data_IF_397183467143
#
_entry.id   IF_397183467143
#
_cell.length_a   1.000
_cell.length_b   1.000
_cell.length_c   1.000
_cell.angle_alpha   90.00
_cell.angle_beta   90.00
_cell.angle_gamma   90.00
#
_symmetry.space_group_name_H-M   'P 1'
#
loop_
_entity.id
_entity.type
_entity.pdbx_description
1 polymer ?
#
# COMPACT_ATOMS: atom_id res chain seq x y z
N UNK A 1 8.62 -6.75 -8.76
CA UNK A 1 10.04 -6.54 -10.38
C UNK A 1 11.08 -6.13 -9.66
N UNK A 2 11.32 -5.08 -8.89
CA UNK A 2 12.61 -4.65 -8.59
C UNK A 2 13.38 -6.01 -7.84
N UNK A 3 12.49 -6.20 -6.75
CA UNK A 3 13.45 -7.42 -5.59
C UNK A 3 13.68 -8.51 -6.41
N UNK A 4 12.73 -9.08 -8.02
CA UNK A 4 13.65 -10.10 -8.35
C UNK A 4 14.58 -9.31 -9.24
N UNK A 5 14.60 -8.72 -9.78
CA UNK A 5 15.95 -7.92 -10.06
C UNK A 5 17.26 -7.88 -9.50
N UNK A 6 17.01 -7.43 -8.20
CA UNK A 6 18.16 -7.62 -7.19
C UNK A 6 18.58 -8.76 -7.10
N UNK A 7 17.69 -9.59 -6.87
CA UNK A 7 18.03 -11.08 -6.54
C UNK A 7 18.27 -11.56 -8.14
N UNK A 8 18.71 -11.10 -8.82
CA UNK A 8 19.67 -11.34 -10.21
C UNK A 8 18.61 -12.08 -11.54
N UNK A 9 17.56 -12.00 -11.13
CA UNK A 9 16.34 -12.36 -12.49
C UNK A 9 16.20 -11.66 -13.52
N UNK A 10 15.99 -11.87 -14.61
CA UNK A 10 15.70 -10.72 -15.81
C UNK A 10 14.20 -11.14 -16.05
N UNK A 11 13.53 -9.86 -15.64
CA UNK A 11 12.34 -9.03 -15.07
C UNK A 11 11.44 -8.37 -16.44
N UNK A 12 10.25 -8.57 -16.88
CA UNK A 12 9.36 -7.95 -17.51
C UNK A 12 8.18 -7.83 -17.32
N UNK A 13 7.46 -6.55 -16.98
CA UNK A 13 5.82 -6.19 -17.02
C UNK A 13 5.28 -6.80 -18.22
N UNK A 14 4.11 -7.06 -18.24
CA UNK A 14 3.05 -6.92 -19.23
C UNK A 14 2.20 -6.37 -18.23
N UNK A 15 1.57 -4.85 -19.15
CA UNK A 15 0.56 -3.96 -18.17
C UNK A 15 -0.58 -3.38 -19.67
N UNK A 16 -1.60 -3.34 -18.93
CA UNK A 16 -2.57 -2.85 -19.76
C UNK A 16 -2.23 -1.44 -19.89
N UNK A 17 -2.04 -0.69 -18.82
CA UNK A 17 -1.63 0.96 -18.78
C UNK A 17 -0.23 1.24 -17.82
N UNK A 18 0.17 2.15 -18.44
CA UNK A 18 1.43 2.73 -17.23
C UNK A 18 1.24 2.87 -15.99
N UNK A 19 1.56 3.17 -14.91
CA UNK A 19 0.88 3.44 -13.23
C UNK A 19 0.39 4.46 -13.34
N UNK A 20 0.49 6.34 -14.13
CA UNK A 20 -0.41 7.34 -13.95
C UNK A 20 -1.94 7.36 -14.34
N UNK A 21 -2.22 5.84 -15.43
CA UNK A 21 -3.49 5.84 -16.20
C UNK A 21 -4.23 4.60 -14.67
N UNK A 22 -3.68 4.44 -13.66
CA UNK A 22 -4.34 3.54 -13.04
C UNK A 22 -5.42 4.05 -11.83
N UNK A 23 -6.05 3.24 -11.36
CA UNK A 23 -6.80 3.32 -9.74
C UNK A 23 -5.29 3.71 -8.80
N UNK A 24 -4.62 3.34 -8.82
CA UNK A 24 -3.52 3.25 -7.93
C UNK A 24 -2.95 4.96 -7.43
N UNK A 25 -2.82 5.44 -8.63
CA UNK A 25 -2.17 6.57 -8.58
C UNK A 25 -3.09 7.54 -8.75
N UNK A 26 -4.42 7.62 -7.82
CA UNK A 26 -5.24 8.55 -7.34
C UNK A 26 -5.56 7.85 -5.62
N UNK A 27 -5.49 6.79 -5.94
CA UNK A 27 -5.51 6.68 -4.27
C UNK A 27 -5.16 7.08 -3.13
N UNK A 28 -5.40 7.42 -1.99
CA UNK A 28 -4.63 8.04 -0.96
C UNK A 28 -4.39 6.96 -0.11
N UNK A 29 -2.91 6.90 0.24
CA UNK A 29 -1.95 6.26 0.46
C UNK A 29 -1.50 6.23 2.26
N UNK A 30 -1.85 5.79 2.97
CA UNK A 30 -1.50 5.65 4.80
C UNK A 30 -1.34 4.17 4.38
N UNK A 31 0.22 4.06 5.71
CA UNK A 31 0.01 2.78 6.11
C UNK A 31 -0.63 2.69 6.81
N UNK A 32 -1.58 1.60 6.77
CA UNK A 32 -2.13 1.24 7.97
C UNK A 32 -3.01 -0.23 7.31
N UNK A 33 -2.68 -1.37 8.49
CA UNK A 33 -3.93 -2.92 8.34
C UNK A 33 -5.28 -2.58 7.76
N UNK A 34 -5.35 -2.91 7.24
CA UNK A 34 -6.95 -2.78 6.97
C UNK A 34 -7.32 -3.56 5.89
N UNK A 35 -8.44 -4.70 6.25
CA UNK A 35 -9.33 -6.04 5.71
C UNK A 35 -8.12 -6.59 4.64
N UNK A 36 -7.09 -7.28 5.32
CA UNK A 36 -6.07 -7.80 4.76
C UNK A 36 -6.21 -9.34 5.15
N UNK A 37 -6.70 -10.46 4.15
CA UNK A 37 -6.45 -11.86 4.34
C UNK A 37 -5.41 -12.71 3.79
N UNK A 38 -4.77 -13.64 3.83
CA UNK A 38 -5.07 -14.13 5.40
C UNK A 38 -4.57 -13.44 6.53
N UNK A 39 -5.18 -13.51 7.85
CA UNK A 39 -4.83 -12.06 8.69
C UNK A 39 -3.66 -12.90 9.35
N UNK A 40 -3.12 -14.20 9.67
CA UNK A 40 -2.12 -14.24 10.26
C UNK A 40 -0.99 -14.15 9.67
N UNK A 41 -1.05 -14.00 8.49
CA UNK A 41 0.14 -12.92 7.08
C UNK A 41 0.23 -11.79 7.69
N UNK A 42 -0.88 -11.13 7.95
CA UNK A 42 -1.19 -9.63 7.72
C UNK A 42 -0.34 -9.21 8.45
N UNK A 43 -0.02 -9.38 9.94
CA UNK A 43 1.13 -8.39 10.59
C UNK A 43 2.56 -8.68 10.51
N UNK A 44 2.80 -9.75 9.70
CA UNK A 44 4.28 -10.01 9.40
C UNK A 44 4.40 -8.92 7.98
N UNK A 45 3.82 -9.45 6.95
CA UNK A 45 3.75 -8.27 5.42
C UNK A 45 3.31 -7.17 6.28
N UNK A 46 2.35 -6.37 6.76
CA UNK A 46 2.63 -4.54 7.58
C UNK A 46 4.06 -4.23 8.12
N UNK A 47 4.38 -4.85 8.74
CA UNK A 47 6.04 -5.17 9.54
C UNK A 47 6.72 -4.59 8.57
N UNK A 48 6.67 -5.30 7.74
CA UNK A 48 7.71 -5.54 6.86
C UNK A 48 8.00 -4.66 5.81
N UNK A 49 6.42 -4.15 5.90
CA UNK A 49 5.84 -2.92 4.73
C UNK A 49 6.10 -1.93 5.05
N UNK A 50 6.38 -1.43 7.01
CA UNK A 50 6.14 -0.76 7.81
C UNK A 50 7.74 -0.15 7.48
N UNK A 51 8.76 -0.81 7.83
CA UNK A 51 10.10 -0.67 7.89
C UNK A 51 10.85 -0.32 6.61
N UNK A 52 10.51 -1.24 5.17
CA UNK A 52 10.50 -1.03 3.89
C UNK A 52 10.34 0.92 3.79
N UNK A 53 9.21 1.45 4.22
CA UNK A 53 8.43 2.58 3.78
C UNK A 53 9.59 3.41 4.65
N UNK A 54 9.45 3.01 6.06
CA UNK A 54 10.73 4.48 6.59
C UNK A 54 11.66 4.52 6.24
N UNK A 55 12.03 3.25 5.49
CA UNK A 55 13.51 3.62 4.94
C UNK A 55 13.46 4.15 3.68
N UNK A 56 12.11 4.02 3.19
CA UNK A 56 11.98 5.03 1.79
C UNK A 56 11.52 6.42 2.07
N UNK A 57 11.19 6.58 2.91
CA UNK A 57 11.32 8.11 3.69
C UNK A 57 12.13 9.11 3.77
N UNK A 58 13.50 8.39 4.00
CA UNK A 58 14.85 8.97 3.92
C UNK A 58 15.48 8.94 1.99
N UNK A 59 14.63 8.35 1.41
CA UNK A 59 15.12 8.37 0.01
C UNK A 59 14.68 9.45 -0.99
N UNK A 60 15.06 10.72 -1.25
CA UNK A 60 14.79 11.99 -1.87
C UNK A 60 14.11 11.68 -2.96
N UNK A 61 12.51 12.16 -3.22
CA UNK A 61 11.82 11.95 -4.39
C UNK A 61 11.24 10.22 -4.59
N UNK A 62 10.81 9.72 -3.76
CA UNK A 62 10.40 8.52 -3.44
C UNK A 62 9.07 8.62 -3.34
N UNK A 63 8.71 9.59 -2.80
CA UNK A 63 7.10 10.33 -2.57
C UNK A 63 6.69 9.48 -1.59
N UNK A 64 7.37 9.05 -0.66
CA UNK A 64 6.92 8.39 0.91
C UNK A 64 7.59 9.19 2.01
N UNK A 65 6.78 9.49 2.83
CA UNK A 65 7.30 10.72 4.13
C UNK A 65 6.29 9.70 5.38
N UNK A 66 6.68 9.86 6.59
CA UNK A 66 6.56 9.49 8.00
C UNK A 66 4.83 10.80 8.13
N UNK A 67 4.48 10.93 9.06
CA UNK A 67 3.24 11.26 9.02
C UNK A 67 2.43 11.03 10.75
N UNK A 68 1.79 11.92 11.75
CA UNK A 68 1.66 11.27 12.63
C UNK A 68 -0.01 10.85 12.46
N UNK A 69 -0.28 9.77 12.92
CA UNK A 69 -1.55 9.25 12.40
C UNK A 69 -2.41 9.45 14.24
N UNK A 70 -3.22 9.59 14.17
CA UNK A 70 -4.92 9.66 15.40
C UNK A 70 -5.77 8.52 15.13
N UNK A 71 -5.95 7.63 15.33
CA UNK A 71 -6.91 6.87 15.30
C UNK A 71 -7.91 6.57 16.23
N UNK A 72 -9.13 7.17 16.40
CA UNK A 72 -10.08 6.97 17.32
C UNK A 72 -11.44 5.66 16.97
N UNK A 73 -11.35 5.00 17.97
CA UNK A 73 -12.65 3.84 18.11
C UNK A 73 -13.68 4.24 18.95
N UNK A 74 -14.47 3.89 18.63
CA UNK A 74 -15.82 3.38 19.52
C UNK A 74 -16.27 2.60 20.35
N UNK A 75 -15.45 1.39 20.14
CA UNK A 75 -15.11 0.09 20.58
C UNK A 75 -13.89 -0.31 21.23
N UNK A 76 -14.01 -1.20 22.37
CA UNK A 76 -12.65 -1.65 22.44
C UNK A 76 -12.05 -3.00 21.78
N UNK A 77 -11.54 -3.22 21.33
CA UNK A 77 -11.37 -4.90 21.01
C UNK A 77 -10.11 -5.16 20.80
N UNK A 78 -9.71 -7.03 21.17
CA UNK A 78 -8.45 -6.77 20.81
C UNK A 78 -8.41 -6.89 18.71
N UNK A 79 -7.59 -5.30 18.44
CA UNK A 79 -7.55 -5.31 17.54
C UNK A 79 -6.27 -6.02 17.13
N UNK A 80 -6.32 -6.97 16.27
CA UNK A 80 -5.46 -7.79 15.45
C UNK A 80 -4.18 -6.59 14.77
N UNK A 81 -4.80 -5.80 14.12
CA UNK A 81 -4.23 -4.70 13.63
C UNK A 81 -2.91 -4.46 14.72
N UNK A 82 -2.80 -4.17 15.64
CA UNK A 82 -2.18 -3.51 16.71
C UNK A 82 -0.70 -4.24 17.13
N UNK A 83 -0.86 -5.18 16.56
CA UNK A 83 0.50 -6.54 16.37
C UNK A 83 1.54 -5.99 14.84
N UNK A 84 0.41 -5.22 13.99
CA UNK A 84 1.04 -4.67 12.91
C UNK A 84 1.97 -3.45 12.93
N UNK A 85 1.88 -2.67 13.56
CA UNK A 85 2.99 -1.48 14.72
C UNK A 85 4.12 -2.37 15.02
N UNK A 86 5.59 -1.46 14.75
CA UNK A 86 6.60 -2.12 15.81
C UNK A 86 6.26 -1.85 16.71
N UNK A 87 6.89 -2.58 17.70
CA UNK A 87 6.98 -2.40 19.23
C UNK A 87 7.08 -0.87 19.59
N UNK A 88 6.30 -0.35 20.68
CA UNK A 88 6.74 0.80 21.14
C UNK A 88 6.01 2.39 20.29
N UNK A 89 6.19 1.94 19.28
CA UNK A 89 5.33 2.91 18.36
C UNK A 89 4.01 3.06 17.90
N UNK A 90 2.95 2.06 18.44
CA UNK A 90 1.50 2.63 18.84
C UNK A 90 1.12 2.93 20.08
N UNK A 91 1.06 3.89 20.60
CA UNK A 91 0.77 5.03 22.05
C UNK A 91 -0.69 4.98 22.28
N UNK A 92 -1.15 4.74 23.24
CA UNK A 92 -2.66 4.68 23.92
C UNK A 92 -2.91 5.74 23.91
N UNK A 93 -3.82 6.96 23.79
CA UNK A 93 -3.83 7.89 23.77
C UNK A 93 -4.72 8.39 25.38
N UNK A 94 -4.36 9.34 25.90
CA UNK A 94 -5.01 9.96 28.00
C UNK A 94 -7.08 10.05 27.30
N UNK A 95 -7.62 9.41 28.68
CA UNK A 95 -8.75 9.70 28.15
C UNK A 95 -9.33 11.62 27.44
N UNK A 96 -8.30 12.15 28.38
CA UNK A 96 -8.77 13.90 27.73
C UNK A 96 -8.55 14.33 26.55
N UNK A 97 -7.61 13.47 25.99
CA UNK A 97 -7.17 13.64 24.56
C UNK A 97 -8.22 13.09 23.31
N UNK A 98 -9.03 12.38 23.76
CA UNK A 98 -10.12 11.39 23.08
C UNK A 98 -10.95 12.18 22.68
N UNK A 99 -11.67 12.72 21.59
CA UNK A 99 -12.87 13.48 21.35
C UNK A 99 -14.24 12.64 22.09
N UNK A 100 -15.01 12.81 22.31
CA UNK A 100 -16.46 12.41 23.39
C UNK A 100 -17.04 11.70 22.59
N UNK A 101 -17.21 11.53 21.30
CA UNK A 101 -17.99 10.52 20.72
C UNK A 101 -16.92 9.21 20.70
N UNK A 102 -15.67 9.44 20.91
CA UNK A 102 -15.12 7.97 20.54
C UNK A 102 -14.41 7.58 22.19
N UNK A 103 -14.48 5.78 21.89
CA UNK A 103 -13.88 5.19 23.80
C UNK A 103 -12.76 5.39 23.89
N UNK A 104 -11.88 5.12 22.85
CA UNK A 104 -10.35 5.11 22.52
C UNK A 104 -9.78 5.58 21.29
N UNK A 105 -8.55 5.49 22.14
CA UNK A 105 -7.64 6.62 20.60
C UNK A 105 -6.31 6.14 20.71
N UNK A 106 -5.61 6.12 19.69
CA UNK A 106 -4.32 5.76 20.03
C UNK A 106 -3.57 6.83 18.63
N UNK A 107 -1.67 6.71 18.76
CA UNK A 107 -1.29 7.62 17.77
C UNK A 107 0.12 6.61 17.60
N UNK A 108 0.47 7.15 16.60
CA UNK A 108 1.48 6.77 15.87
C UNK A 108 2.16 7.72 14.68
N UNK A 109 3.42 7.64 14.13
CA UNK A 109 4.09 8.01 13.08
C UNK A 109 3.42 6.36 12.14
N UNK A 110 3.19 7.00 10.82
CA UNK A 110 3.39 6.27 9.90
C UNK A 110 3.58 6.61 8.52
N UNK A 111 3.93 5.77 7.67
CA UNK A 111 4.42 5.97 6.38
C UNK A 111 2.77 6.32 5.66
N UNK A 112 3.66 7.40 4.72
CA UNK A 112 2.25 8.28 3.80
C UNK A 112 3.01 8.11 2.45
N UNK A 113 2.33 7.76 1.16
CA UNK A 113 3.18 8.07 0.48
C UNK A 113 2.05 8.53 -0.94
N UNK A 114 2.53 9.49 -1.22
CA UNK A 114 2.09 10.08 -2.65
C UNK A 114 2.01 9.51 -3.76
N UNK A 115 0.93 8.87 -4.08
CA UNK A 115 0.97 7.41 -4.86
C UNK A 115 1.32 7.75 -6.05
N UNK A 116 1.09 8.79 -6.68
CA UNK A 116 1.49 9.66 -7.99
C UNK A 116 3.00 9.80 -8.70
N UNK A 117 3.82 9.73 -6.75
CA UNK A 117 5.25 10.42 -7.64
C UNK A 117 5.89 8.86 -6.63
N UNK A 118 5.43 7.81 -5.74
CA UNK A 118 6.01 6.66 -5.51
C UNK A 118 5.61 5.94 -6.94
N UNK A 119 4.75 6.38 -7.84
CA UNK A 119 4.99 5.34 -8.63
C UNK A 119 5.93 5.19 -9.51
N UNK A 120 5.74 6.57 -10.07
CA UNK A 120 6.88 7.09 -10.96
C UNK A 120 8.21 6.59 -10.60
N UNK A 121 8.34 6.69 -9.33
CA UNK A 121 9.68 6.28 -8.60
C UNK A 121 10.29 4.66 -8.55
N UNK A 122 9.14 4.10 -8.34
CA UNK A 122 9.18 2.82 -9.00
C UNK A 122 9.34 2.14 -10.41
N UNK A 123 8.86 2.76 -11.26
CA UNK A 123 8.92 2.93 -12.62
C UNK A 123 10.31 3.69 -13.06
N UNK A 124 10.82 4.05 -12.42
CA UNK A 124 12.40 4.90 -13.20
C UNK A 124 13.09 3.58 -12.42
N UNK A 125 13.30 3.28 -10.88
CA UNK A 125 14.42 2.37 -9.94
C UNK A 125 14.01 1.16 -11.68
N UNK A 126 12.82 0.05 -11.46
CA UNK A 126 12.56 -0.77 -12.61
C UNK A 126 13.33 -0.49 -13.34
N UNK A 127 13.10 0.35 -14.18
CA UNK A 127 13.95 0.83 -15.53
C UNK A 127 15.40 0.71 -15.24
N UNK A 128 15.61 1.63 -14.68
CA UNK A 128 17.28 1.66 -14.15
C UNK A 128 17.99 0.28 -14.14
N UNK A 129 17.36 -0.75 -13.16
CA UNK A 129 17.55 -1.60 -13.17
C UNK A 129 17.72 -2.92 -14.35
N UNK A 130 17.22 -2.28 -15.60
CA UNK A 130 17.27 -3.04 -16.70
C UNK A 130 16.04 -4.13 -16.59
N UNK A 131 14.96 -3.59 -15.74
CA UNK A 131 13.45 -4.10 -16.35
C UNK A 131 12.66 -3.40 -17.03
N UNK A 132 12.06 -4.59 -18.32
CA UNK A 132 11.41 -4.57 -19.52
C UNK A 132 10.04 -4.12 -19.53
N UNK A 133 9.11 -3.17 -19.78
CA UNK A 133 7.38 -3.10 -19.80
C UNK A 133 7.27 -2.84 -21.28
N UNK A 134 6.12 -4.16 -21.31
CA UNK A 134 4.87 -4.16 -22.69
C UNK A 134 4.02 -3.35 -21.97
N UNK A 135 2.98 -2.70 -22.70
CA UNK A 135 1.70 -2.27 -23.03
C UNK A 135 0.99 -3.32 -23.89
N UNK A 136 0.53 -4.11 -23.02
CA UNK A 136 -0.67 -4.98 -23.71
C UNK A 136 -1.90 -5.64 -23.10
N UNK A 137 -2.95 -5.68 -23.28
CA UNK A 137 -3.96 -6.64 -22.60
C UNK A 137 -3.28 -8.19 -22.61
N UNK A 138 -3.51 -8.69 -21.49
CA UNK A 138 -3.38 -10.36 -21.06
C UNK A 138 -4.67 -10.71 -20.67
N UNK A 139 -5.25 -11.89 -21.74
CA UNK A 139 -6.35 -12.29 -21.69
C UNK A 139 -6.31 -13.76 -21.35
N UNK A 140 -4.85 -14.39 -21.51
CA UNK A 140 -4.14 -16.09 -21.09
C UNK A 140 -3.04 -15.46 -20.57
N UNK A 141 -2.81 -16.18 -19.45
CA UNK A 141 -1.30 -16.26 -18.64
C UNK A 141 -0.74 -17.39 -19.41
N UNK A 142 -1.54 -18.59 -20.04
CA UNK A 142 -0.78 -19.63 -20.29
C UNK A 142 0.53 -19.35 -21.19
N UNK A 143 0.04 -18.55 -22.34
CA UNK A 143 0.87 -17.66 -23.76
C UNK A 143 1.91 -17.64 -23.02
N UNK A 144 2.07 -16.60 -21.99
CA UNK A 144 3.25 -15.87 -21.01
C UNK A 144 4.39 -17.32 -20.75
N UNK A 145 3.40 -18.04 -19.70
CA UNK A 145 3.73 -18.51 -19.06
C UNK A 145 5.06 -19.77 -19.69
N UNK A 146 4.44 -20.16 -21.01
CA UNK A 146 5.40 -20.95 -21.86
C UNK A 146 7.00 -20.38 -22.27
N UNK A 147 6.88 -19.05 -22.41
CA UNK A 147 8.12 -18.74 -22.86
C UNK A 147 9.26 -17.98 -21.67
N UNK A 148 8.44 -18.23 -20.60
CA UNK A 148 9.13 -17.59 -19.18
C UNK A 148 9.55 -18.70 -17.89
N UNK A 149 10.13 -18.56 -17.33
CA UNK A 149 10.65 -19.40 -15.93
C UNK A 149 8.94 -19.56 -14.87
N UNK A 150 9.25 -18.27 -14.71
CA UNK A 150 8.08 -17.62 -13.81
C UNK A 150 6.52 -16.33 -13.91
N UNK A 151 5.29 -16.88 -14.00
CA UNK A 151 4.83 -15.38 -14.06
C UNK A 151 4.30 -15.64 -12.73
N UNK A 152 4.17 -14.22 -12.15
CA UNK A 152 3.70 -13.27 -10.99
C UNK A 152 2.37 -12.31 -11.62
N UNK A 153 1.30 -12.76 -11.38
CA UNK A 153 0.12 -12.69 -11.80
C UNK A 153 -0.22 -10.73 -10.37
N UNK A 154 0.35 -10.23 -10.63
CA UNK A 154 -0.20 -9.01 -9.96
C UNK A 154 -1.43 -7.85 -10.94
N UNK A 155 -2.37 -8.17 -11.55
CA UNK A 155 -3.29 -7.95 -12.37
C UNK A 155 -4.57 -7.08 -11.26
N UNK A 156 -4.72 -7.04 -10.28
CA UNK A 156 -5.36 -6.20 -9.59
C UNK A 156 -6.71 -7.11 -9.56
N UNK A 157 -7.74 -6.86 -9.87
CA UNK A 157 -9.35 -6.55 -9.97
C UNK A 157 -9.28 -7.71 -11.28
N UNK A 158 -8.33 -6.88 -12.23
CA UNK A 158 -8.05 -7.91 -13.29
C UNK A 158 -7.69 -9.36 -13.17
N UNK A 159 -6.91 -10.31 -12.26
CA UNK A 159 -6.77 -11.60 -11.57
C UNK A 159 -8.18 -12.15 -11.58
N UNK A 160 -9.57 -11.84 -10.95
CA UNK A 160 -10.76 -12.17 -11.39
C UNK A 160 -11.09 -13.17 -12.27
N UNK A 161 -10.92 -11.85 -13.61
CA UNK A 161 -11.53 -12.66 -15.13
C UNK A 161 -9.85 -13.77 -15.63
N UNK A 162 -8.98 -12.98 -14.92
CA UNK A 162 -7.76 -13.63 -15.62
C UNK A 162 -7.22 -15.12 -15.20
N UNK A 163 -7.87 -15.31 -13.76
CA UNK A 163 -7.45 -16.56 -13.39
C UNK A 163 -8.90 -17.51 -12.64
N UNK A 164 -10.04 -17.06 -13.23
CA UNK A 164 -11.72 -17.32 -12.97
C UNK A 164 -11.32 -17.59 -11.00
N UNK A 165 -10.72 -16.11 -10.72
CA UNK A 165 -10.84 -16.43 -8.83
C UNK A 165 -12.38 -15.56 -8.47
N UNK A 166 -13.49 -16.24 -8.18
CA UNK A 166 -14.01 -15.87 -7.85
C UNK A 166 -14.67 -15.35 -6.22
N UNK A 167 -13.10 -15.49 -5.44
CA UNK A 167 -12.64 -14.99 -4.02
C UNK A 167 -12.46 -13.12 -4.17
N UNK A 168 -12.00 -12.99 -5.48
CA UNK A 168 -11.56 -11.73 -5.67
C UNK A 168 -12.92 -10.49 -5.53
N UNK A 169 -13.09 -9.56 -5.15
CA UNK A 169 -13.88 -8.45 -4.93
C UNK A 169 -13.45 -7.49 -5.04
N UNK A 170 -14.45 -6.46 -5.65
CA UNK A 170 -13.68 -4.82 -4.97
C UNK A 170 -14.27 -4.17 -3.95
N UNK A 171 -12.98 -3.65 -3.06
CA UNK A 171 -13.42 -2.54 -1.59
C UNK A 171 -13.67 -1.15 -2.72
N UNK A 172 -14.65 -0.96 -2.27
CA UNK A 172 -15.15 0.85 -3.35
C UNK A 172 -14.39 1.52 -1.65
N UNK A 173 -13.78 2.64 -2.23
CA UNK A 173 -13.08 4.13 -1.67
C UNK A 173 -13.16 5.22 -2.73
N UNK A 174 -14.07 6.21 -2.04
CA UNK A 174 -14.11 7.76 -2.26
C UNK A 174 -13.37 8.48 -1.59
N UNK A 175 -12.58 9.17 -2.80
CA UNK A 175 -11.64 9.95 -2.57
C UNK A 175 -12.27 11.77 -2.86
N UNK A 176 -11.88 12.63 -2.30
CA UNK A 176 -12.01 14.06 -2.48
C UNK A 176 -11.07 15.12 -2.07
N UNK A 177 -11.21 15.44 -3.38
CA UNK A 177 -9.27 16.11 -3.23
C UNK A 177 -9.97 17.89 -2.65
N UNK A 178 -9.23 18.14 -1.73
CA UNK A 178 -9.14 19.49 -1.08
C UNK A 178 -7.63 20.01 -1.51
N UNK A 179 -8.15 22.06 -1.31
CA UNK A 179 -6.75 22.82 -1.34
C UNK A 179 -6.07 22.39 -0.11
N UNK A 180 -4.47 22.41 -0.11
CA UNK A 180 -3.89 22.27 0.68
C UNK A 180 -4.51 23.39 2.65
N UNK A 181 -4.99 23.11 3.65
CA UNK A 181 -5.25 23.66 4.11
C UNK A 181 -4.28 24.23 5.58
N UNK A 182 -3.56 25.14 5.77
CA UNK A 182 -2.70 25.28 7.02
C UNK A 182 -3.15 25.18 8.25
N UNK A 183 -2.41 24.20 9.03
CA UNK A 183 -2.14 23.62 10.07
C UNK A 183 -2.98 22.35 10.03
N UNK A 184 -3.15 21.90 9.14
CA UNK A 184 -2.99 20.38 9.35
C UNK A 184 -2.05 19.57 9.21
N UNK A 185 -1.57 19.33 10.58
CA UNK A 185 -0.49 18.67 11.13
C UNK A 185 -0.36 17.11 11.20
N UNK A 186 -1.66 16.36 10.95
CA UNK A 186 -1.85 14.87 11.07
C UNK A 186 -3.09 14.14 10.51
N UNK A 187 -3.23 12.78 10.26
CA UNK A 187 -4.06 12.31 9.76
C UNK A 187 -4.93 11.67 10.79
N UNK A 188 -6.29 11.42 10.43
CA UNK A 188 -7.27 11.52 11.68
C UNK A 188 -8.34 9.79 11.15
N UNK A 189 -8.15 8.80 11.53
CA UNK A 189 -9.03 7.96 11.06
C UNK A 189 -9.88 7.34 12.00
N UNK A 190 -11.47 7.31 11.69
CA UNK A 190 -12.52 6.99 12.48
C UNK A 190 -13.05 5.68 12.30
N UNK A 191 -13.22 4.72 13.19
CA UNK A 191 -14.17 3.37 12.87
C UNK A 191 -14.95 2.82 13.90
#
# INVERSE_FOLDING_TARGET
GICLIEAGYKVSIVAKQLPQNTTSAVAAAIWFPYQILPQHKANEWSLNTYFKFEQLAQVAHSGVSMSPLKLYLNYESEAWWKKSFPEGRLTELKPNLIPDQFKIGYEAMVPISETHIYLDFLLDKFKSLGGTIELAQVDDVSGIAKEHFAVSNCAGLGARKLMNDREMYPIYGQIVKVDLQDGVTSITAET
#
